data_IF_286743363897
#
_entry.id   IF_286743363897
#
_cell.length_a   1.000
_cell.length_b   1.000
_cell.length_c   1.000
_cell.angle_alpha   90.00
_cell.angle_beta   90.00
_cell.angle_gamma   90.00
#
_symmetry.space_group_name_H-M   'P 1'
#
loop_
_entity.id
_entity.type
_entity.pdbx_description
1 polymer ?
#
# COMPACT_ATOMS: atom_id res chain seq x y z
N UNK A 1 35.28 -5.46 -8.30
CA UNK A 1 35.73 -5.33 -7.42
C UNK A 1 35.18 -6.10 -6.19
N UNK A 2 35.45 -6.97 -5.59
CA UNK A 2 34.59 -7.85 -4.53
C UNK A 2 33.98 -6.88 -3.30
N UNK A 3 32.98 -6.92 -3.16
CA UNK A 3 31.78 -6.05 -2.15
C UNK A 3 32.43 -6.25 -0.93
N UNK A 4 33.02 -5.94 0.33
CA UNK A 4 33.04 -6.17 1.60
C UNK A 4 32.07 -6.81 2.25
N UNK A 5 32.41 -8.45 2.56
CA UNK A 5 31.19 -8.92 3.20
C UNK A 5 31.14 -8.08 4.78
N UNK A 6 32.04 -7.80 5.09
CA UNK A 6 31.77 -6.92 6.63
C UNK A 6 31.17 -5.86 6.37
N UNK A 7 30.84 -4.55 5.54
CA UNK A 7 30.19 -3.51 5.64
C UNK A 7 28.89 -3.90 5.18
N UNK A 8 28.87 -5.23 4.14
CA UNK A 8 26.96 -5.45 4.04
C UNK A 8 26.51 -5.95 5.86
N UNK A 9 27.77 -6.57 6.59
CA UNK A 9 26.81 -7.16 7.78
C UNK A 9 26.75 -5.44 9.04
N UNK A 10 27.59 -4.80 9.08
CA UNK A 10 27.82 -3.61 9.62
C UNK A 10 26.27 -2.71 8.97
N UNK A 11 25.52 -3.03 7.60
CA UNK A 11 24.77 -1.96 7.32
C UNK A 11 23.31 -2.65 7.84
N UNK A 12 23.11 -4.18 7.87
CA UNK A 12 22.15 -5.16 8.37
C UNK A 12 22.34 -5.05 9.74
N UNK A 13 23.18 -4.89 10.49
CA UNK A 13 23.48 -4.85 12.09
C UNK A 13 22.49 -3.44 12.27
N UNK A 14 23.76 -2.24 11.38
CA UNK A 14 22.54 -0.99 11.60
C UNK A 14 21.03 -0.85 11.50
N UNK A 15 20.75 -1.85 10.53
CA UNK A 15 19.51 -1.72 10.14
C UNK A 15 18.47 -1.88 11.47
N UNK A 16 18.63 -3.45 11.64
CA UNK A 16 18.40 -4.32 12.95
C UNK A 16 18.41 -3.39 14.44
N UNK A 17 19.46 -2.40 14.75
CA UNK A 17 19.47 -2.01 15.53
C UNK A 17 18.83 -0.96 15.54
N UNK A 18 18.45 -0.43 14.03
CA UNK A 18 17.26 0.84 14.16
C UNK A 18 15.92 0.79 14.38
N UNK A 19 15.54 -0.42 13.31
CA UNK A 19 14.03 -1.35 13.89
C UNK A 19 14.12 -1.94 16.23
N UNK A 20 15.46 -2.10 16.27
CA UNK A 20 15.29 -2.34 17.82
C UNK A 20 15.13 -1.18 18.60
N UNK A 21 15.89 -0.05 18.15
CA UNK A 21 15.56 1.37 18.91
C UNK A 21 14.15 1.66 18.88
N UNK A 22 13.61 1.56 17.54
CA UNK A 22 12.02 2.03 17.27
C UNK A 22 11.37 1.39 18.39
N UNK A 23 11.11 0.14 18.27
CA UNK A 23 11.25 -0.93 19.41
C UNK A 23 11.54 -0.63 21.19
N UNK A 24 12.15 -0.64 21.60
CA UNK A 24 12.38 0.31 22.83
C UNK A 24 11.58 1.02 23.10
N UNK A 25 11.19 1.95 22.08
CA UNK A 25 10.56 3.19 22.15
C UNK A 25 8.73 2.99 22.48
N UNK A 26 8.19 1.47 21.77
CA UNK A 26 7.29 0.97 22.25
C UNK A 26 7.11 -0.09 23.32
N UNK A 27 8.38 -0.50 24.19
CA UNK A 27 8.20 -1.29 25.10
C UNK A 27 7.82 -0.70 26.68
N UNK A 28 8.03 0.83 26.62
CA UNK A 28 7.82 1.13 27.67
C UNK A 28 6.09 1.40 27.59
N UNK A 29 5.51 0.56 28.23
CA UNK A 29 4.10 1.04 28.04
C UNK A 29 4.02 2.43 29.41
N UNK A 30 4.01 3.36 28.51
CA UNK A 30 3.51 4.64 28.18
C UNK A 30 2.50 4.33 27.82
N UNK A 31 1.02 4.79 28.62
CA UNK A 31 0.03 4.84 28.21
C UNK A 31 -0.34 5.35 26.41
N UNK A 32 0.25 5.30 25.43
CA UNK A 32 0.15 5.45 24.33
C UNK A 32 -1.66 6.33 24.14
N UNK A 33 -1.82 6.98 24.54
CA UNK A 33 -3.53 7.63 23.69
C UNK A 33 -3.45 6.83 22.38
N UNK A 34 -4.19 5.49 22.28
CA UNK A 34 -4.53 5.52 21.20
C UNK A 34 -5.13 6.16 20.77
N UNK A 35 -4.45 7.44 19.61
CA UNK A 35 -5.43 8.15 19.00
C UNK A 35 -6.25 6.88 17.99
N UNK A 36 -7.74 7.09 18.52
CA UNK A 36 -8.56 6.51 17.67
C UNK A 36 -8.72 7.57 16.29
N UNK A 37 -8.26 6.70 14.92
CA UNK A 37 -8.36 7.63 14.27
C UNK A 37 -9.28 6.78 13.54
N UNK A 38 -9.98 7.83 13.02
CA UNK A 38 -11.32 7.71 12.10
C UNK A 38 -10.87 6.80 10.84
N UNK A 39 -11.77 6.37 10.39
CA UNK A 39 -11.80 5.74 8.85
C UNK A 39 -11.27 6.96 7.75
N UNK A 40 -10.51 6.81 6.82
CA UNK A 40 -10.11 7.66 5.80
C UNK A 40 -11.16 8.27 5.05
N UNK A 41 -12.42 7.26 4.76
CA UNK A 41 -13.86 7.48 4.28
C UNK A 41 -14.44 8.54 5.31
N UNK A 42 -14.58 8.42 6.49
CA UNK A 42 -15.11 9.24 7.90
C UNK A 42 -14.40 10.57 7.41
N UNK A 43 -13.28 11.19 6.98
CA UNK A 43 -12.75 12.09 7.26
C UNK A 43 -13.68 12.88 5.97
N UNK A 44 -14.05 13.92 6.39
CA UNK A 44 -14.38 15.04 5.36
C UNK A 44 -13.63 15.77 4.32
N UNK A 45 -13.85 16.38 3.56
CA UNK A 45 -12.89 17.34 2.53
C UNK A 45 -13.41 18.47 2.52
N UNK A 46 -12.64 19.27 1.93
CA UNK A 46 -13.12 20.92 1.66
C UNK A 46 -13.57 20.09 0.42
N UNK A 47 -15.02 20.76 -0.09
CA UNK A 47 -15.21 20.50 -1.72
C UNK A 47 -14.21 21.03 -2.39
N UNK A 48 -13.67 20.24 -3.64
CA UNK A 48 -13.08 19.82 -4.52
C UNK A 48 -11.90 19.04 -3.98
N UNK A 49 -11.24 18.60 -3.44
CA UNK A 49 -10.25 18.17 -2.51
C UNK A 49 -10.68 16.85 -1.45
N UNK A 50 -9.55 16.08 -1.50
CA UNK A 50 -9.79 14.26 -1.17
C UNK A 50 -9.04 14.75 0.23
N UNK A 51 -9.05 13.63 1.29
CA UNK A 51 -8.46 13.40 2.28
C UNK A 51 -7.37 12.47 2.09
N UNK A 52 -5.95 12.27 1.97
CA UNK A 52 -5.14 11.62 1.68
C UNK A 52 -3.92 11.58 2.98
N UNK A 53 -3.79 10.55 2.73
CA UNK A 53 -2.32 10.24 3.95
C UNK A 53 -1.26 10.90 3.32
N UNK A 54 -0.14 11.47 4.32
CA UNK A 54 1.24 11.92 3.93
C UNK A 54 1.80 11.35 3.25
N UNK A 55 1.97 9.69 3.18
CA UNK A 55 3.04 8.65 2.50
C UNK A 55 1.75 8.97 0.87
N UNK A 56 0.61 9.09 0.52
CA UNK A 56 0.16 9.42 -0.65
C UNK A 56 0.58 10.55 -1.17
N UNK A 57 0.39 11.29 -0.42
CA UNK A 57 0.88 13.26 -0.52
C UNK A 57 2.41 12.94 -1.10
N UNK A 58 3.16 12.51 -0.74
CA UNK A 58 4.41 12.33 -1.48
C UNK A 58 4.27 11.59 -2.91
N UNK A 59 3.96 10.56 -2.87
CA UNK A 59 3.87 9.36 -4.05
C UNK A 59 3.20 10.50 -5.16
N UNK A 60 1.76 10.88 -4.96
CA UNK A 60 1.45 11.73 -5.72
C UNK A 60 1.70 13.04 -6.81
N UNK A 61 2.49 13.55 -5.59
CA UNK A 61 3.68 15.52 -5.95
C UNK A 61 4.38 14.34 -7.23
N UNK A 62 5.18 13.20 -6.45
CA UNK A 62 6.26 12.96 -6.96
C UNK A 62 6.33 12.14 -8.11
N UNK A 63 5.38 11.70 -8.85
CA UNK A 63 4.87 11.58 -10.32
C UNK A 63 5.71 11.64 -11.34
N UNK A 64 5.94 13.40 -11.37
CA UNK A 64 6.65 13.50 -12.59
C UNK A 64 8.13 13.09 -12.64
N UNK A 65 9.14 12.43 -11.52
CA UNK A 65 10.15 12.10 -11.08
C UNK A 65 9.77 10.22 -11.13
N UNK A 66 9.11 9.90 -11.26
CA UNK A 66 8.55 8.79 -11.53
C UNK A 66 8.38 7.93 -13.13
N UNK A 67 7.83 9.36 -13.78
CA UNK A 67 7.33 8.71 -14.82
C UNK A 67 8.76 7.62 -16.41
N UNK A 68 9.54 7.70 -15.78
CA UNK A 68 10.91 7.14 -16.18
C UNK A 68 10.79 5.84 -15.12
N UNK A 69 10.66 4.59 -15.76
CA UNK A 69 10.75 3.23 -15.02
C UNK A 69 12.41 3.18 -14.40
N UNK A 70 12.18 3.37 -13.12
CA UNK A 70 13.43 2.89 -12.50
C UNK A 70 13.60 1.07 -12.31
N UNK A 71 14.56 0.78 -12.65
CA UNK A 71 14.70 -0.68 -12.53
C UNK A 71 15.82 -1.22 -11.31
N UNK A 72 16.28 0.25 -11.06
CA UNK A 72 17.13 0.12 -9.81
C UNK A 72 16.52 0.77 -8.66
N UNK A 73 16.83 -0.11 -7.26
CA UNK A 73 15.62 0.49 -6.37
C UNK A 73 17.05 1.65 -5.57
N UNK A 74 18.11 1.84 -5.75
CA UNK A 74 19.02 2.51 -5.06
C UNK A 74 18.84 4.28 -5.86
N UNK A 75 18.34 3.84 -7.14
CA UNK A 75 17.79 5.21 -8.07
C UNK A 75 16.63 5.98 -7.38
N UNK A 76 15.37 4.76 -7.70
CA UNK A 76 13.93 4.82 -7.10
C UNK A 76 14.46 6.26 -5.58
N UNK A 77 14.97 5.21 -4.26
CA UNK A 77 15.71 5.91 -3.35
C UNK A 77 15.63 7.42 -3.15
N UNK A 78 16.76 7.80 -4.59
CA UNK A 78 17.29 9.28 -4.65
C UNK A 78 16.25 10.11 -5.15
N UNK A 79 15.52 9.32 -5.80
CA UNK A 79 13.93 9.90 -6.70
C UNK A 79 13.26 10.52 -5.17
N UNK A 80 12.88 9.31 -4.33
CA UNK A 80 12.28 10.35 -3.19
C UNK A 80 12.72 11.24 -2.39
N UNK A 81 14.09 11.05 -2.13
CA UNK A 81 14.93 11.78 -1.41
C UNK A 81 14.80 13.49 -1.96
N UNK A 82 14.91 13.44 -3.61
CA UNK A 82 14.77 14.50 -4.19
C UNK A 82 13.15 14.85 -3.86
N UNK A 83 12.25 14.11 -4.05
CA UNK A 83 10.71 14.62 -4.07
C UNK A 83 10.47 15.42 -2.66
N UNK A 84 11.00 14.75 -1.49
CA UNK A 84 11.21 15.35 -0.29
C UNK A 84 11.62 16.48 -0.24
N UNK A 85 13.23 16.97 -0.85
CA UNK A 85 13.90 18.20 -0.70
C UNK A 85 12.79 19.13 -1.48
N UNK A 86 12.21 18.75 -2.55
CA UNK A 86 11.47 19.93 -3.61
C UNK A 86 10.32 20.37 -2.62
N UNK A 87 9.53 19.15 -1.82
CA UNK A 87 8.66 19.19 -0.85
C UNK A 87 8.90 20.13 -0.12
N UNK A 88 9.70 20.14 0.72
CA UNK A 88 10.14 20.70 1.90
C UNK A 88 10.72 22.44 1.13
N UNK A 89 11.38 22.76 0.10
CA UNK A 89 11.10 23.86 -0.37
C UNK A 89 9.97 24.56 -1.18
N UNK A 90 8.96 23.65 -1.36
CA UNK A 90 7.87 24.26 -1.75
C UNK A 90 7.23 24.76 -0.46
N UNK A 91 7.03 24.04 0.53
CA UNK A 91 6.39 24.28 1.83
C UNK A 91 7.30 26.11 2.17
N UNK A 92 8.54 25.71 2.63
CA UNK A 92 9.36 27.03 2.69
C UNK A 92 9.22 28.23 1.94
N UNK A 93 8.23 28.50 0.65
CA UNK A 93 7.74 29.50 -0.17
C UNK A 93 6.17 29.28 0.49
N UNK A 94 5.44 28.41 0.23
CA UNK A 94 4.18 28.62 0.70
C UNK A 94 4.27 29.56 2.18
N UNK A 95 5.15 29.00 3.22
CA UNK A 95 5.33 29.47 4.79
C UNK A 95 5.87 31.16 4.84
N UNK A 96 6.34 31.23 3.43
CA UNK A 96 7.16 32.86 3.35
C UNK A 96 8.67 32.59 4.57
N UNK A 97 8.94 31.82 4.40
CA UNK A 97 10.38 31.28 5.56
C UNK A 97 11.81 31.98 4.18
N UNK A 98 12.23 32.62 4.42
CA UNK A 98 13.28 32.83 3.06
C UNK A 98 14.50 32.22 3.57
N UNK A 99 14.65 32.04 5.04
CA UNK A 99 15.92 31.24 5.13
C UNK A 99 16.10 30.03 4.97
N UNK A 100 14.80 29.23 4.95
CA UNK A 100 14.70 27.67 5.16
C UNK A 100 14.44 27.72 3.46
N UNK A 101 13.86 28.36 2.44
CA UNK A 101 14.18 28.22 0.86
C UNK A 101 15.15 28.30 0.67
N UNK A 102 16.24 29.42 0.62
CA UNK A 102 17.95 29.53 0.64
C UNK A 102 18.53 27.95 0.70
N UNK A 103 18.28 27.77 1.90
CA UNK A 103 18.98 26.32 2.28
C UNK A 103 18.17 25.01 1.30
N UNK A 104 17.17 24.99 1.13
CA UNK A 104 16.14 23.66 0.57
C UNK A 104 16.92 24.03 -1.21
N UNK A 105 16.73 25.33 -1.52
CA UNK A 105 17.26 25.99 -2.95
C UNK A 105 18.72 25.28 -3.26
N UNK A 106 19.70 25.42 -2.37
CA UNK A 106 20.78 24.95 -2.70
C UNK A 106 21.17 23.02 -2.57
N UNK A 107 19.82 22.63 -1.60
CA UNK A 107 19.90 20.73 -1.79
C UNK A 107 19.27 20.28 -2.78
N UNK A 108 17.92 21.12 -3.34
CA UNK A 108 17.42 20.50 -4.58
C UNK A 108 18.09 20.69 -5.64
N UNK A 109 18.53 22.37 -6.13
CA UNK A 109 19.28 22.18 -7.35
C UNK A 109 20.65 21.44 -7.92
N UNK A 110 21.43 21.05 -6.22
CA UNK A 110 22.52 19.65 -6.29
C UNK A 110 21.68 18.40 -6.47
N UNK A 111 20.61 18.20 -5.91
CA UNK A 111 19.59 17.09 -5.87
C UNK A 111 19.07 17.17 -7.28
N UNK A 112 18.65 17.61 -8.44
CA UNK A 112 18.45 17.81 -9.77
C UNK A 112 19.12 17.16 -10.29
N UNK A 113 20.96 17.90 -10.34
CA UNK A 113 21.59 17.74 -11.04
C UNK A 113 21.93 16.67 -11.01
N UNK A 114 22.23 15.79 -9.61
CA UNK A 114 22.99 14.44 -9.08
C UNK A 114 21.96 13.68 -9.88
N UNK A 115 20.54 13.82 -9.49
CA UNK A 115 19.67 12.40 -9.85
C UNK A 115 18.96 12.43 -11.47
N UNK A 116 18.74 13.70 -11.86
CA UNK A 116 18.09 14.22 -13.16
C UNK A 116 18.59 14.45 -14.44
N UNK A 117 20.44 14.71 -14.48
CA UNK A 117 21.22 15.53 -14.88
C UNK A 117 20.97 16.23 -15.64
N UNK A 118 20.40 17.24 -15.27
CA UNK A 118 19.57 18.69 -15.58
C UNK A 118 20.79 19.89 -14.84
N UNK A 119 20.83 20.77 -15.28
CA UNK A 119 21.90 21.96 -15.29
C UNK A 119 21.01 23.42 -15.71
N UNK A 120 21.21 24.21 -15.42
CA UNK A 120 21.65 25.30 -16.00
C UNK A 120 19.71 25.68 -15.99
N UNK A 121 18.92 26.41 -16.94
CA UNK A 121 17.62 26.72 -16.90
C UNK A 121 16.68 25.88 -17.52
N UNK A 122 17.12 24.28 -17.74
CA UNK A 122 16.25 23.28 -17.23
C UNK A 122 16.00 22.74 -16.34
N UNK A 123 17.23 23.10 -15.37
CA UNK A 123 16.91 22.45 -13.83
C UNK A 123 15.98 23.75 -12.71
N UNK A 124 16.16 24.70 -13.28
CA UNK A 124 15.80 26.25 -12.82
C UNK A 124 13.87 25.71 -13.41
N UNK A 125 13.91 25.91 -14.51
CA UNK A 125 12.27 25.46 -14.48
C UNK A 125 11.30 24.06 -14.35
N UNK A 126 12.20 22.77 -13.87
CA UNK A 126 11.41 21.64 -13.43
C UNK A 126 11.45 21.80 -11.87
N UNK A 127 12.90 22.66 -10.92
CA UNK A 127 12.07 23.39 -9.53
C UNK A 127 10.95 23.90 -9.70
N UNK A 128 11.19 25.20 -10.34
CA UNK A 128 9.34 25.97 -10.25
C UNK A 128 8.23 25.35 -10.91
N UNK A 129 8.22 24.26 -11.54
CA UNK A 129 7.44 23.39 -11.84
C UNK A 129 6.59 22.37 -10.98
N UNK A 130 7.81 21.88 -10.38
CA UNK A 130 7.27 20.94 -9.03
C UNK A 130 7.00 22.32 -7.93
N UNK A 131 7.39 23.41 -7.68
CA UNK A 131 6.94 23.89 -6.56
C UNK A 131 5.64 24.26 -7.20
N UNK A 132 5.17 24.93 -8.32
CA UNK A 132 3.97 25.17 -8.84
C UNK A 132 3.35 24.53 -8.61
N UNK A 133 3.39 23.05 -9.08
CA UNK A 133 2.41 21.74 -8.59
C UNK A 133 1.86 21.64 -6.91
N UNK A 134 3.21 21.55 -5.84
CA UNK A 134 3.03 21.55 -4.68
C UNK A 134 1.88 22.60 -4.50
N UNK A 135 2.23 24.08 -5.19
CA UNK A 135 1.08 24.42 -4.35
C UNK A 135 -0.62 24.74 -4.90
N UNK A 136 -0.72 24.01 -6.14
CA UNK A 136 -1.66 24.02 -7.10
C UNK A 136 -2.53 22.57 -6.27
N UNK A 137 -1.81 21.41 -5.70
CA UNK A 137 -2.23 20.51 -5.34
C UNK A 137 -2.65 20.24 -3.86
N UNK A 138 -1.54 20.88 -2.92
CA UNK A 138 -1.46 21.30 -1.49
C UNK A 138 -1.45 22.52 -0.99
N UNK A 139 -2.91 23.68 -1.54
CA UNK A 139 -2.21 24.75 -0.77
C UNK A 139 -2.54 24.55 0.82
N UNK A 140 -1.39 25.55 1.32
CA UNK A 140 -1.60 25.57 2.89
C UNK A 140 -2.49 26.42 3.41
N UNK A 141 -3.39 27.48 3.19
CA UNK A 141 -4.57 27.87 3.49
C UNK A 141 -5.60 26.89 4.08
N UNK A 142 -5.94 25.63 3.20
CA UNK A 142 -6.50 24.88 3.72
C UNK A 142 -6.62 23.55 4.57
N UNK A 143 -5.35 23.36 4.53
CA UNK A 143 -4.84 22.54 5.52
C UNK A 143 -5.10 22.21 6.56
N UNK A 144 -5.58 20.18 7.20
CA UNK A 144 -6.17 20.52 8.60
C UNK A 144 -5.16 20.86 9.78
N UNK A 145 -5.15 21.45 10.39
CA UNK A 145 -4.89 21.96 11.55
C UNK A 145 -3.80 21.24 12.32
N UNK A 146 -2.45 21.37 12.40
CA UNK A 146 -1.11 20.36 13.30
C UNK A 146 -1.57 20.45 14.46
N UNK A 147 -1.87 19.29 15.15
CA UNK A 147 -0.78 18.04 14.18
C UNK A 147 -1.88 17.04 13.75
N UNK A 148 -2.03 17.25 12.29
CA UNK A 148 -2.25 16.36 11.61
C UNK A 148 -1.95 14.69 10.46
N UNK A 149 -2.34 13.98 10.78
CA UNK A 149 -2.15 12.65 9.97
C UNK A 149 -2.22 12.53 8.63
N UNK A 150 -3.29 13.76 8.31
CA UNK A 150 -3.86 13.57 6.41
C UNK A 150 -3.83 14.63 6.15
N UNK A 151 -3.65 15.18 4.88
CA UNK A 151 -3.77 16.19 3.87
C UNK A 151 -4.84 16.47 2.83
N UNK A 152 -5.27 17.58 2.58
CA UNK A 152 -6.62 17.85 1.95
C UNK A 152 -5.39 18.31 0.48
N UNK A 153 -5.05 17.09 -0.77
CA UNK A 153 -4.88 17.08 -2.05
C UNK A 153 -6.42 17.43 -2.68
N UNK A 154 -6.23 18.62 -3.91
CA UNK A 154 -6.65 19.11 -4.74
C UNK A 154 -7.36 17.74 -5.95
N UNK A 155 -8.72 18.17 -6.50
CA UNK A 155 -8.99 16.67 -6.93
C UNK A 155 -8.85 17.35 -8.21
N UNK A 156 -7.74 16.96 -9.05
CA UNK A 156 -7.88 17.14 -10.62
C UNK A 156 -8.82 16.64 -11.67
N UNK A 157 -9.44 15.63 -11.30
CA UNK A 157 -9.95 14.59 -12.04
C UNK A 157 -11.22 14.34 -11.55
N UNK A 158 -12.41 13.98 -11.95
CA UNK A 158 -13.35 13.28 -11.33
C UNK A 158 -13.72 12.08 -12.51
N UNK A 159 -14.08 10.63 -11.66
CA UNK A 159 -13.76 9.67 -12.09
C UNK A 159 -15.29 9.37 -12.08
N UNK A 160 -15.90 8.50 -13.09
CA UNK A 160 -17.28 8.17 -13.39
C UNK A 160 -16.74 6.39 -13.12
N UNK A 161 -16.84 6.14 -11.72
CA UNK A 161 -16.52 4.84 -11.62
C UNK A 161 -18.24 4.08 -11.13
N UNK A 162 -17.90 3.05 -12.45
CA UNK A 162 -18.96 2.04 -13.04
C UNK A 162 -18.54 0.49 -11.96
N UNK A 163 -19.99 -0.20 -11.56
CA UNK A 163 -19.89 -1.62 -10.85
C UNK A 163 -18.37 -2.26 -12.15
N UNK A 164 -17.34 -2.91 -11.16
CA UNK A 164 -17.13 -4.29 -12.18
C UNK A 164 -17.80 -4.99 -12.76
N UNK A 165 -17.17 -4.90 -14.09
CA UNK A 165 -17.70 -6.38 -14.70
C UNK A 165 -17.02 -7.45 -14.56
N UNK A 166 -18.33 -8.22 -14.39
CA UNK A 166 -18.34 -9.68 -13.73
C UNK A 166 -18.34 -10.52 -15.01
N UNK A 167 -18.58 -9.89 -16.15
CA UNK A 167 -18.23 -10.78 -17.55
C UNK A 167 -17.06 -11.06 -17.86
N UNK A 168 -16.37 -10.26 -16.87
CA UNK A 168 -14.37 -10.59 -17.06
C UNK A 168 -14.00 -11.58 -16.33
N UNK A 169 -14.83 -12.11 -15.63
CA UNK A 169 -14.37 -13.23 -14.77
C UNK A 169 -15.27 -14.65 -15.38
N UNK A 170 -14.19 -15.05 -16.39
CA UNK A 170 -14.30 -16.45 -16.89
C UNK A 170 -13.46 -16.97 -16.63
N UNK A 171 -13.92 -18.88 -16.65
CA UNK A 171 -12.87 -19.72 -16.79
C UNK A 171 -13.06 -21.09 -17.97
N UNK A 172 -12.12 -20.96 -18.75
CA UNK A 172 -12.12 -22.15 -19.31
C UNK A 172 -11.89 -23.91 -18.53
N UNK A 173 -11.67 -23.91 -17.74
CA UNK A 173 -11.01 -24.60 -16.75
C UNK A 173 -12.17 -24.69 -15.67
N UNK A 174 -13.14 -25.20 -15.41
CA UNK A 174 -14.11 -25.06 -14.33
C UNK A 174 -13.80 -26.42 -13.10
N UNK A 175 -13.18 -27.62 -13.56
CA UNK A 175 -12.74 -28.61 -12.44
C UNK A 175 -11.70 -27.95 -11.84
N UNK A 176 -11.93 -28.30 -10.45
CA UNK A 176 -10.48 -27.68 -9.50
C UNK A 176 -9.15 -28.44 -9.79
N UNK A 177 -8.53 -27.51 -9.40
CA UNK A 177 -6.86 -28.02 -9.95
C UNK A 177 -6.49 -28.63 -8.39
N UNK A 178 -5.90 -29.79 -8.41
CA UNK A 178 -5.83 -30.40 -7.22
C UNK A 178 -4.21 -29.63 -6.90
N UNK A 179 -3.71 -29.39 -5.47
CA UNK A 179 -2.93 -29.17 -5.26
C UNK A 179 -1.42 -29.62 -5.64
N UNK A 180 -0.47 -29.30 -6.20
CA UNK A 180 1.12 -29.81 -6.16
C UNK A 180 1.98 -29.60 -4.90
N UNK A 181 3.10 -29.55 -5.08
CA UNK A 181 3.90 -29.79 -3.94
C UNK A 181 4.30 -28.20 -3.20
N UNK A 182 4.60 -27.49 -4.50
CA UNK A 182 4.75 -26.00 -4.18
C UNK A 182 2.98 -25.37 -3.05
N UNK A 183 2.11 -25.80 -3.85
CA UNK A 183 0.90 -25.43 -3.09
C UNK A 183 0.33 -25.90 -1.80
N UNK A 184 1.23 -27.18 -1.54
CA UNK A 184 0.93 -28.04 -0.56
C UNK A 184 1.90 -27.31 0.66
N UNK A 185 3.08 -26.77 0.58
CA UNK A 185 4.47 -26.38 1.01
C UNK A 185 3.52 -24.76 1.51
N UNK A 186 3.26 -24.05 0.69
CA UNK A 186 2.35 -22.94 0.62
C UNK A 186 1.33 -23.18 2.01
N UNK A 187 0.30 -23.98 1.57
CA UNK A 187 -0.93 -23.88 2.75
C UNK A 187 0.18 -24.81 3.97
N UNK A 188 1.16 -25.40 4.63
CA UNK A 188 1.50 -25.33 5.40
C UNK A 188 2.16 -24.37 5.93
N UNK A 189 2.74 -23.39 5.46
CA UNK A 189 3.30 -22.69 5.69
C UNK A 189 2.15 -21.37 6.83
N UNK A 190 0.80 -21.43 5.47
CA UNK A 190 -0.16 -20.52 6.12
C UNK A 190 -0.67 -21.02 7.46
N UNK A 191 -0.75 -22.35 7.78
CA UNK A 191 -1.31 -23.24 8.75
C UNK A 191 -0.29 -22.93 9.62
N UNK A 192 1.01 -23.04 9.50
CA UNK A 192 2.05 -22.39 10.77
C UNK A 192 1.87 -20.93 11.07
N UNK A 193 1.48 -20.22 9.78
CA UNK A 193 1.37 -18.51 10.65
C UNK A 193 0.10 -18.84 11.38
N UNK A 194 -1.15 -19.33 10.75
CA UNK A 194 -2.40 -19.23 12.37
C UNK A 194 -1.98 -20.24 13.27
N UNK A 195 -1.12 -21.10 13.51
CA UNK A 195 -1.07 -21.34 15.04
C UNK A 195 0.33 -20.87 15.80
N UNK A 196 1.26 -19.56 15.00
CA UNK A 196 1.70 -18.51 15.81
C UNK A 196 0.51 -17.68 16.23
N UNK A 197 -0.18 -17.06 15.36
CA UNK A 197 -1.02 -16.07 15.99
C UNK A 197 -2.34 -16.82 17.08
N UNK A 198 -2.31 -18.23 17.29
CA UNK A 198 -2.99 -18.78 18.51
C UNK A 198 -2.69 -18.61 19.41
N UNK A 199 -0.88 -18.73 18.95
CA UNK A 199 -0.19 -19.12 20.27
C UNK A 199 -0.13 -17.35 20.78
N UNK A 200 -0.17 -16.88 20.12
CA UNK A 200 0.20 -15.05 20.67
C UNK A 200 1.65 -15.03 20.91
N UNK A 201 2.32 -15.71 19.78
CA UNK A 201 3.60 -15.99 19.43
C UNK A 201 4.48 -13.89 18.90
N UNK A 202 5.68 -13.68 19.48
CA UNK A 202 5.85 -12.13 19.07
C UNK A 202 6.26 -12.27 17.53
N UNK A 203 5.83 -11.42 17.14
CA UNK A 203 5.91 -11.30 15.21
C UNK A 203 7.88 -11.09 15.11
N UNK A 204 8.32 -11.38 16.10
CA UNK A 204 9.87 -11.28 15.40
C UNK A 204 10.17 -13.06 14.95
N UNK A 205 9.13 -13.75 15.86
CA UNK A 205 9.51 -15.30 15.70
C UNK A 205 8.71 -15.70 14.07
N UNK A 206 8.12 -15.35 13.86
CA UNK A 206 7.04 -15.63 13.04
C UNK A 206 7.32 -14.57 11.27
N UNK A 207 7.95 -13.21 11.68
CA UNK A 207 8.16 -12.19 10.65
C UNK A 207 8.79 -13.25 8.99
N UNK A 208 9.94 -13.55 9.03
CA UNK A 208 10.51 -14.23 8.03
C UNK A 208 9.29 -15.33 7.42
N UNK A 209 8.44 -15.92 8.11
CA UNK A 209 7.98 -16.80 7.37
C UNK A 209 6.18 -16.05 6.59
N UNK A 210 5.81 -15.19 7.27
CA UNK A 210 4.89 -14.14 6.59
C UNK A 210 5.30 -13.29 5.30
N UNK A 211 6.35 -12.96 5.95
CA UNK A 211 7.44 -12.72 4.27
C UNK A 211 7.26 -13.47 2.95
N UNK A 212 7.74 -14.74 3.27
CA UNK A 212 7.82 -15.98 2.41
C UNK A 212 6.32 -15.97 2.17
N UNK A 213 5.17 -15.94 2.68
CA UNK A 213 3.93 -16.25 2.39
C UNK A 213 3.62 -14.85 1.29
N UNK A 214 3.92 -13.86 1.79
CA UNK A 214 3.44 -12.65 1.00
C UNK A 214 4.37 -13.09 -0.47
N UNK A 215 5.18 -13.10 -0.48
CA UNK A 215 5.91 -13.46 -1.47
C UNK A 215 5.45 -14.65 -2.72
N UNK A 216 4.96 -15.44 -1.90
CA UNK A 216 4.71 -17.16 -2.94
C UNK A 216 3.17 -16.59 -3.25
N UNK A 217 2.38 -15.46 -2.80
CA UNK A 217 1.26 -15.74 -2.82
C UNK A 217 0.43 -15.42 -4.43
N UNK A 218 1.06 -14.09 -4.70
CA UNK A 218 0.93 -13.57 -5.69
C UNK A 218 1.17 -14.32 -6.96
N UNK A 219 2.39 -14.96 -6.85
CA UNK A 219 3.03 -16.15 -7.90
C UNK A 219 2.15 -17.46 -7.75
N UNK A 220 1.68 -18.07 -7.07
CA UNK A 220 1.12 -19.15 -6.94
C UNK A 220 -0.46 -18.90 -7.30
N UNK A 221 -0.98 -17.86 -7.24
CA UNK A 221 -2.50 -17.35 -7.09
C UNK A 221 -2.47 -17.19 -8.66
N UNK A 222 -1.02 -16.90 -9.25
CA UNK A 222 -0.93 -16.36 -10.90
C UNK A 222 -0.91 -17.42 -11.63
N UNK A 223 -0.37 -18.36 -10.89
CA UNK A 223 -0.46 -20.12 -11.44
C UNK A 223 -1.76 -20.83 -11.83
N UNK A 224 -2.44 -20.26 -10.73
CA UNK A 224 -3.59 -21.29 -10.89
C UNK A 224 -4.35 -20.23 -11.61
N UNK A 225 -4.45 -19.18 -11.79
CA UNK A 225 -5.33 -18.55 -12.74
C UNK A 225 -5.07 -18.61 -14.01
N UNK A 226 -4.01 -18.90 -14.70
CA UNK A 226 -2.86 -19.69 -15.87
C UNK A 226 -3.98 -20.77 -15.78
N UNK A 227 -3.51 -21.70 -15.13
CA UNK A 227 -3.82 -23.01 -15.53
C UNK A 227 -5.34 -23.15 -15.46
N UNK A 228 -6.47 -22.23 -14.96
CA UNK A 228 -7.61 -22.23 -15.20
C UNK A 228 -8.01 -21.92 -16.37
N UNK A 229 -7.24 -21.25 -16.87
CA UNK A 229 -7.37 -20.64 -18.58
C UNK A 229 -8.33 -19.67 -18.53
N UNK A 230 -7.66 -18.49 -17.50
CA UNK A 230 -8.52 -17.75 -16.96
C UNK A 230 -8.43 -16.49 -18.27
N UNK A 231 -10.12 -15.98 -18.19
CA UNK A 231 -10.02 -15.13 -19.35
C UNK A 231 -10.18 -13.21 -19.09
N UNK A 232 -9.60 -12.82 -17.98
CA UNK A 232 -9.13 -11.82 -18.09
C UNK A 232 -7.34 -12.17 -18.02
N UNK A 233 -6.77 -10.88 -17.78
CA UNK A 233 -5.73 -10.86 -17.58
C UNK A 233 -5.23 -10.61 -15.88
N UNK A 234 -4.61 -11.89 -15.61
CA UNK A 234 -4.02 -11.91 -14.05
C UNK A 234 -3.77 -10.87 -13.20
N UNK A 235 -2.24 -10.21 -14.18
CA UNK A 235 -2.07 -9.63 -13.04
C UNK A 235 -2.09 -8.20 -12.85
N UNK A 236 -3.58 -7.95 -13.25
CA UNK A 236 -4.60 -7.08 -12.60
C UNK A 236 -5.09 -7.65 -11.24
N UNK A 237 -4.80 -8.80 -10.86
CA UNK A 237 -5.76 -9.24 -9.53
C UNK A 237 -4.73 -10.01 -8.50
N UNK A 238 -3.43 -10.42 -9.02
CA UNK A 238 -2.94 -11.00 -7.93
C UNK A 238 -2.06 -10.04 -6.83
N UNK A 239 -2.05 -8.98 -6.94
CA UNK A 239 -1.19 -7.70 -6.20
C UNK A 239 -2.43 -7.54 -5.29
N UNK A 240 -3.69 -7.97 -4.80
CA UNK A 240 -4.56 -8.18 -3.29
C UNK A 240 -4.36 -8.92 -2.39
N UNK A 241 -3.51 -10.19 -3.05
CA UNK A 241 -3.12 -11.39 -1.91
C UNK A 241 -2.19 -11.03 -0.77
N UNK A 242 -0.79 -10.27 -1.41
CA UNK A 242 0.44 -10.04 -1.04
C UNK A 242 -0.66 -8.59 0.48
N UNK A 243 -0.96 -7.59 -0.19
CA UNK A 243 -1.58 -6.57 0.46
C UNK A 243 -2.37 -7.00 1.75
N UNK A 244 -3.39 -7.95 0.81
CA UNK A 244 -4.42 -8.71 2.15
C UNK A 244 -4.06 -9.36 3.26
N UNK A 245 -2.83 -10.26 3.05
CA UNK A 245 -1.99 -11.26 3.75
C UNK A 245 -1.28 -10.21 4.77
N UNK A 246 -0.71 -9.06 4.47
CA UNK A 246 0.02 -8.03 5.20
C UNK A 246 -1.35 -6.92 5.93
N UNK A 247 -2.58 -7.14 6.09
CA UNK A 247 -3.32 -6.49 6.66
C UNK A 247 -3.49 -7.24 7.90
N UNK A 248 -3.85 -8.87 7.01
CA UNK A 248 -4.44 -9.82 8.70
C UNK A 248 -3.18 -10.28 9.25
N UNK A 249 -1.90 -10.32 8.88
CA UNK A 249 -0.69 -11.20 9.92
C UNK A 249 0.38 -9.78 10.36
N UNK A 250 0.24 -8.71 9.78
CA UNK A 250 0.99 -7.44 10.05
C UNK A 250 0.71 -6.58 10.31
N UNK A 251 -0.97 -6.20 10.25
CA UNK A 251 -1.30 -4.99 10.84
C UNK A 251 -1.61 -5.35 12.75
N UNK A 252 -1.97 -4.42 13.37
CA UNK A 252 -2.22 -4.62 14.94
C UNK A 252 -3.95 -4.65 14.65
N UNK A 253 -4.31 -5.94 15.30
CA UNK A 253 -5.51 -6.31 15.24
C UNK A 253 -5.88 -6.24 16.88
N UNK A 254 -7.27 -5.77 17.39
CA UNK A 254 -7.43 -5.84 18.73
C UNK A 254 -8.13 -7.49 18.82
N UNK A 255 -8.62 -7.92 17.93
CA UNK A 255 -8.60 -9.40 18.15
C UNK A 255 -7.59 -10.38 17.10
N UNK A 256 -8.06 -11.79 17.59
CA UNK A 256 -7.33 -12.71 17.10
C UNK A 256 -8.12 -12.93 15.27
N UNK A 257 -7.47 -12.49 14.47
CA UNK A 257 -8.11 -12.87 12.83
C UNK A 257 -7.25 -13.49 12.48
N UNK A 258 -7.68 -14.68 11.46
CA UNK A 258 -7.21 -16.03 10.89
C UNK A 258 -7.25 -15.36 9.16
N UNK A 259 -6.73 -16.24 7.86
CA UNK A 259 -6.91 -15.45 6.60
C UNK A 259 -8.28 -15.96 6.41
N UNK A 260 -8.28 -17.55 7.17
CA UNK A 260 -9.29 -18.64 6.43
C UNK A 260 -10.93 -17.90 7.31
N UNK A 261 -10.78 -17.05 8.49
CA UNK A 261 -12.23 -16.44 9.27
C UNK A 261 -11.86 -15.36 9.73
N UNK A 262 -12.03 -14.03 8.63
CA UNK A 262 -12.07 -12.68 9.22
C UNK A 262 -13.55 -12.41 9.50
N UNK A 263 -14.09 -11.53 10.47
CA UNK A 263 -14.85 -10.83 10.71
C UNK A 263 -15.42 -9.65 10.01
N UNK A 264 -16.62 -9.35 9.74
CA UNK A 264 -17.10 -8.34 8.95
C UNK A 264 -16.61 -7.04 9.22
N UNK A 265 -16.10 -6.78 10.43
CA UNK A 265 -15.79 -5.64 11.02
C UNK A 265 -14.29 -5.26 10.43
N UNK A 266 -13.21 -6.58 10.40
CA UNK A 266 -12.14 -6.03 9.46
C UNK A 266 -11.99 -5.99 8.03
N UNK A 267 -13.27 -6.85 7.35
CA UNK A 267 -13.31 -6.67 6.12
C UNK A 267 -13.95 -5.54 6.08
N UNK A 268 -14.42 -4.77 6.63
CA UNK A 268 -15.01 -3.57 6.44
C UNK A 268 -13.44 -2.44 6.50
N UNK A 269 -13.20 -2.46 7.69
CA UNK A 269 -11.74 -1.86 7.61
C UNK A 269 -10.58 -2.23 6.21
N UNK A 270 -10.56 -3.44 6.34
CA UNK A 270 -9.54 -3.62 4.97
C UNK A 270 -10.16 -2.54 4.11
N UNK A 271 -11.56 -2.44 3.53
CA UNK A 271 -11.87 -1.67 2.46
C UNK A 271 -12.35 -0.28 2.72
N UNK A 272 -12.14 0.42 3.73
CA UNK A 272 -12.77 1.70 4.25
C UNK A 272 -11.63 2.52 4.71
N UNK A 273 -10.83 1.65 5.13
CA UNK A 273 -9.55 2.29 5.86
C UNK A 273 -7.97 1.97 5.04
N UNK A 274 -7.62 0.22 5.53
CA UNK A 274 -6.40 0.50 5.09
C UNK A 274 -6.34 0.02 3.80
N UNK A 275 -6.64 -0.34 2.62
CA UNK A 275 -6.67 -0.39 1.56
C UNK A 275 -6.64 1.19 0.98
N UNK A 276 -7.45 2.50 0.92
CA UNK A 276 -7.65 3.56 0.56
C UNK A 276 -6.31 4.45 1.04
N UNK A 277 -5.78 4.00 2.34
CA UNK A 277 -5.00 5.07 2.95
C UNK A 277 -3.18 4.07 2.39
N UNK A 278 -3.25 2.65 2.49
CA UNK A 278 -1.79 2.45 2.07
C UNK A 278 -1.99 2.03 0.64
N UNK A 279 -2.46 1.44 -0.30
CA UNK A 279 -2.50 1.42 -1.84
C UNK A 279 -2.36 2.76 -2.36
N UNK A 280 -1.59 2.92 -3.32
CA UNK A 280 -1.54 3.99 -4.26
C UNK A 280 -2.13 3.01 -5.85
N UNK A 281 -3.09 3.53 -6.22
CA UNK A 281 -3.86 2.88 -7.95
C UNK A 281 -4.51 3.99 -8.26
N UNK A 282 -4.76 3.76 -9.66
CA UNK A 282 -5.70 4.85 -9.80
C UNK A 282 -7.05 4.19 -9.83
N UNK A 283 -8.15 5.43 -9.38
CA UNK A 283 -9.57 5.35 -8.70
C UNK A 283 -10.42 3.63 -9.24
N UNK A 284 -9.97 3.76 -10.60
CA UNK A 284 -10.54 2.46 -11.46
C UNK A 284 -9.74 1.14 -10.75
N UNK A 285 -8.93 1.26 -10.72
CA UNK A 285 -7.96 -0.08 -10.10
C UNK A 285 -8.71 -0.58 -8.69
N UNK A 286 -8.87 0.23 -7.95
CA UNK A 286 -9.59 -0.53 -7.00
C UNK A 286 -11.31 -1.57 -7.18
N UNK A 287 -11.17 -1.02 -8.18
CA UNK A 287 -12.43 -2.19 -8.76
C UNK A 287 -12.61 -3.38 -8.76
N UNK A 288 -10.99 -4.07 -8.77
CA UNK A 288 -10.23 -5.30 -8.86
C UNK A 288 -9.96 -5.50 -7.32
N UNK A 289 -10.90 -5.09 -6.55
CA UNK A 289 -9.99 -5.94 -5.17
C UNK A 289 -11.11 -6.88 -4.51
N UNK A 290 -12.40 -6.34 -4.76
CA UNK A 290 -13.88 -7.23 -3.94
C UNK A 290 -13.21 -8.52 -5.16
N UNK A 291 -13.12 -8.98 -6.44
CA UNK A 291 -13.48 -9.76 -7.52
C UNK A 291 -11.96 -10.81 -6.71
N UNK A 292 -11.25 -10.13 -7.03
CA UNK A 292 -9.64 -10.34 -6.57
C UNK A 292 -9.14 -11.12 -5.36
N UNK A 293 -10.36 -10.79 -4.63
CA UNK A 293 -10.31 -11.04 -2.81
C UNK A 293 -11.00 -12.72 -3.07
N UNK A 294 -12.13 -12.64 -3.94
CA UNK A 294 -12.82 -14.05 -3.90
C UNK A 294 -12.52 -15.16 -5.04
N UNK A 295 -11.63 -14.49 -5.89
CA UNK A 295 -10.96 -15.34 -6.57
C UNK A 295 -9.54 -16.19 -5.99
N UNK A 296 -9.02 -14.75 -5.03
CA UNK A 296 -8.26 -15.50 -3.69
C UNK A 296 -8.46 -16.82 -3.43
N UNK A 297 -9.82 -16.44 -2.23
CA UNK A 297 -10.41 -17.67 -1.53
C UNK A 297 -10.67 -18.81 -1.89
N UNK A 298 -11.10 -18.88 -3.61
CA UNK A 298 -11.25 -19.76 -4.39
C UNK A 298 -9.89 -20.43 -4.34
N UNK A 299 -8.76 -20.11 -4.73
CA UNK A 299 -7.77 -20.44 -4.83
C UNK A 299 -7.30 -21.01 -3.47
N UNK A 300 -7.30 -20.61 -2.42
CA UNK A 300 -7.32 -21.33 -1.27
C UNK A 300 -7.89 -22.60 -0.76
N UNK A 301 -9.64 -22.49 -1.11
CA UNK A 301 -10.33 -23.66 -1.30
C UNK A 301 -10.28 -24.46 -1.84
N UNK A 302 -9.69 -24.74 -3.32
CA UNK A 302 -8.67 -25.65 -4.33
C UNK A 302 -7.83 -25.96 -3.15
N UNK A 303 -6.90 -25.32 -3.20
CA UNK A 303 -5.54 -25.81 -2.31
C UNK A 303 -5.86 -26.65 -0.95
N UNK A 304 -7.12 -26.55 -0.70
CA UNK A 304 -7.40 -27.29 1.08
C UNK A 304 -6.92 -26.75 2.10
N UNK A 305 -6.70 -24.92 2.42
CA UNK A 305 -6.63 -24.07 3.14
C UNK A 305 -7.62 -24.04 4.00
N UNK A 306 -8.97 -23.80 3.08
CA UNK A 306 -10.46 -23.53 3.76
C UNK A 306 -11.13 -24.71 2.98
N UNK A 307 -12.26 -25.44 3.90
CA UNK A 307 -13.30 -26.02 3.67
C UNK A 307 -14.34 -25.22 2.51
N UNK A 308 -14.67 -26.08 2.37
CA UNK A 308 -16.15 -25.13 1.07
C UNK A 308 -16.99 -24.57 1.73
N UNK A 309 -17.24 -24.89 3.47
CA UNK A 309 -18.09 -23.84 3.82
C UNK A 309 -17.32 -22.57 4.33
N UNK A 310 -16.41 -22.78 4.73
CA UNK A 310 -15.48 -21.40 5.04
C UNK A 310 -15.25 -20.44 3.87
N UNK A 311 -14.90 -21.11 2.29
CA UNK A 311 -14.73 -20.41 1.21
C UNK A 311 -15.81 -20.20 0.86
N UNK A 312 -17.03 -20.57 1.14
CA UNK A 312 -18.49 -19.90 0.79
C UNK A 312 -18.75 -18.46 1.14
N UNK A 313 -18.75 -18.87 3.33
CA UNK A 313 -18.62 -17.45 3.64
C UNK A 313 -17.99 -16.31 3.15
N UNK A 314 -16.80 -16.75 3.04
CA UNK A 314 -15.89 -15.76 2.48
C UNK A 314 -15.84 -15.19 1.87
N UNK A 315 -17.04 -15.54 0.65
CA UNK A 315 -17.14 -14.89 -0.85
C UNK A 315 -18.29 -14.06 -0.58
N UNK A 316 -19.49 -14.65 0.59
CA UNK A 316 -20.58 -14.09 0.79
C UNK A 316 -20.69 -12.70 1.54
N UNK A 317 -19.51 -12.64 2.46
CA UNK A 317 -18.86 -11.22 3.16
C UNK A 317 -18.69 -10.87 2.47
N UNK A 318 -17.53 -11.01 1.33
CA UNK A 318 -17.05 -10.15 0.21
C UNK A 318 -18.18 -9.53 -0.46
N UNK A 319 -19.12 -10.11 -1.08
CA UNK A 319 -20.05 -10.03 -1.84
C UNK A 319 -21.02 -9.02 -1.10
N UNK A 320 -21.57 -8.84 0.31
CA UNK A 320 -22.12 -7.75 1.10
C UNK A 320 -21.55 -6.80 1.16
N UNK A 321 -19.76 -6.32 1.16
CA UNK A 321 -19.79 -5.70 1.13
C UNK A 321 -18.96 -4.91 -0.06
N UNK A 322 -18.97 -5.12 -1.25
CA UNK A 322 -18.67 -4.73 -2.55
C UNK A 322 -19.29 -3.55 -2.49
N UNK A 323 -21.06 -3.18 -2.47
CA UNK A 323 -21.71 -2.48 -2.87
C UNK A 323 -21.40 -1.14 -2.26
N UNK A 324 -21.09 -1.15 -1.01
CA UNK A 324 -20.56 -0.23 0.22
C UNK A 324 -19.65 -0.20 -0.38
N UNK A 325 -18.45 -0.72 -0.91
CA UNK A 325 -17.36 -0.79 -1.46
C UNK A 325 -17.52 0.69 -2.71
N UNK A 326 -18.38 -0.05 -3.63
CA UNK A 326 -18.19 0.89 -4.88
C UNK A 326 -18.74 2.49 -3.95
N UNK A 327 -19.46 2.60 -3.54
CA UNK A 327 -20.42 3.62 -3.23
C UNK A 327 -19.59 5.33 -2.32
N UNK A 328 -18.63 4.17 -1.78
CA UNK A 328 -17.02 4.93 -1.07
C UNK A 328 -16.67 5.56 -2.22
N UNK A 329 -16.01 4.38 -3.22
CA UNK A 329 -15.29 5.02 -4.29
C UNK A 329 -15.70 6.49 -4.99
N UNK A 330 -16.79 6.08 -5.45
CA UNK A 330 -18.10 7.12 -6.47
C UNK A 330 -18.18 8.33 -5.09
N UNK A 331 -18.19 8.20 -4.29
CA UNK A 331 -18.26 10.01 -3.34
C UNK A 331 -16.80 10.36 -3.16
N UNK A 332 -16.09 9.42 -3.13
CA UNK A 332 -14.63 10.00 -3.04
C UNK A 332 -13.96 10.72 -4.17
N UNK A 333 -13.85 9.82 -5.15
CA UNK A 333 -13.59 10.27 -6.81
C UNK A 333 -14.46 10.73 -7.74
N UNK A 334 -16.10 10.75 -7.60
CA UNK A 334 -16.10 11.56 -8.45
C UNK A 334 -16.27 13.17 -8.37
#
# INVERSE_FOLDING_TARGET
MKKNKNEIVKRQAKAKNKKKKQRQICLVKTPRAVMERPPITAMEAPKGFITISHSQAIMEYAKPLMEENSADLDDLNRKIELASSLWNLSNSKQKNKPDEYADWTKKVTTGVRSVLNLTGEAADRFIEEMVERHIHLFPEEIQPAAPSMFMYMRKDASYLIRPFDYSRIGFKVEKGIAPDEEDLRFIGKIKELDDHMRKGTSYDAYEALTISIENESASLFKKWLIAKEFEDDPDEYIHCADIYITFIYRYMHDDLILLKSVPDEYLMEFFEDYLLRKVMCKPLEYLYWPPSLKLFYRFLGEKGYTSPPETAGMIEALDAIEPHFLEILQTRYH
#
